data_IF_534466012142
#
_entry.id   IF_534466012142
#
_cell.length_a   1.000
_cell.length_b   1.000
_cell.length_c   1.000
_cell.angle_alpha   90.00
_cell.angle_beta   90.00
_cell.angle_gamma   90.00
#
_symmetry.space_group_name_H-M   'P 1'
#
loop_
_entity.id
_entity.type
_entity.pdbx_description
1 polymer ?
#
# COMPACT_ATOMS: atom_id res chain seq x y z
N UNK A 1 15.24 5.66 35.36
CA UNK A 1 14.85 6.71 34.34
C UNK A 1 14.84 5.58 33.12
N UNK A 2 13.87 4.95 32.85
CA UNK A 2 14.01 3.82 31.51
C UNK A 2 12.32 4.19 30.99
N UNK A 3 11.46 3.54 32.08
CA UNK A 3 10.41 4.21 31.53
C UNK A 3 9.70 4.82 30.40
N UNK A 4 10.32 6.11 30.60
CA UNK A 4 10.01 7.74 29.59
C UNK A 4 10.83 7.42 28.19
N UNK A 5 11.79 7.05 28.58
CA UNK A 5 12.38 6.46 26.63
C UNK A 5 11.86 5.35 26.53
N UNK A 6 11.49 4.60 26.66
CA UNK A 6 10.78 3.45 26.65
C UNK A 6 9.40 3.63 25.81
N UNK A 7 8.47 4.51 26.71
CA UNK A 7 7.13 5.38 25.74
C UNK A 7 7.49 5.84 24.48
N UNK A 8 8.77 7.08 24.47
CA UNK A 8 9.16 7.87 23.41
C UNK A 8 9.41 6.97 22.55
N UNK A 9 10.20 5.66 22.36
CA UNK A 9 10.74 4.71 21.52
C UNK A 9 9.34 3.87 20.38
N UNK A 10 8.39 3.69 22.08
CA UNK A 10 7.16 2.90 21.22
C UNK A 10 6.79 4.08 20.93
N UNK A 11 6.00 5.26 21.02
CA UNK A 11 5.46 6.32 20.42
C UNK A 11 6.23 6.22 18.99
N UNK A 12 7.54 6.34 19.07
CA UNK A 12 8.18 6.78 17.27
C UNK A 12 8.01 5.62 16.16
N UNK A 13 8.18 4.22 17.19
CA UNK A 13 7.53 2.90 16.36
C UNK A 13 6.51 2.72 15.53
N UNK A 14 4.99 3.33 16.69
CA UNK A 14 3.94 3.48 16.51
C UNK A 14 3.76 4.41 15.38
N UNK A 15 4.45 5.70 15.21
CA UNK A 15 4.07 7.06 14.42
C UNK A 15 4.53 6.67 12.85
N UNK A 16 5.75 5.94 13.00
CA UNK A 16 6.60 5.39 11.47
C UNK A 16 5.67 4.55 10.97
N UNK A 17 5.22 3.17 11.59
CA UNK A 17 4.53 2.53 11.25
C UNK A 17 2.83 3.21 10.42
N UNK A 18 2.30 3.66 11.15
CA UNK A 18 1.13 4.37 11.04
C UNK A 18 1.12 5.26 9.86
N UNK A 19 2.44 6.24 9.76
CA UNK A 19 2.24 7.08 8.38
C UNK A 19 2.74 6.84 7.61
N UNK A 20 3.79 5.92 7.26
CA UNK A 20 3.98 4.61 6.10
C UNK A 20 2.65 4.41 5.51
N UNK A 21 2.22 3.51 6.25
CA UNK A 21 0.93 2.81 6.27
C UNK A 21 -0.52 3.61 5.24
N UNK A 22 -0.60 4.66 5.90
CA UNK A 22 -1.59 5.55 5.79
C UNK A 22 -0.88 6.52 4.23
N UNK A 23 0.28 6.86 3.88
CA UNK A 23 0.82 7.90 2.93
C UNK A 23 0.63 6.68 1.53
N UNK A 24 1.36 5.59 1.79
CA UNK A 24 0.73 4.08 0.89
C UNK A 24 -0.70 3.99 0.33
N UNK A 25 -1.57 4.08 1.68
CA UNK A 25 -3.02 3.73 0.96
C UNK A 25 -3.34 4.93 0.60
N UNK A 26 -3.13 6.40 1.17
CA UNK A 26 -3.58 7.33 0.52
C UNK A 26 -2.95 7.52 -1.22
N UNK A 27 -1.68 7.15 -1.40
CA UNK A 27 -1.26 6.81 -2.74
C UNK A 27 -2.18 6.00 -3.78
N UNK A 28 -2.06 4.45 -3.41
CA UNK A 28 -2.67 3.56 -4.09
C UNK A 28 -3.95 4.21 -4.34
N UNK A 29 -4.97 4.62 -3.22
CA UNK A 29 -6.38 4.75 -3.14
C UNK A 29 -6.40 6.22 -4.49
N UNK A 30 -5.54 7.12 -4.43
CA UNK A 30 -5.68 8.13 -5.16
C UNK A 30 -5.37 7.63 -6.12
N UNK A 31 -4.29 6.81 -6.93
CA UNK A 31 -4.16 6.38 -8.06
C UNK A 31 -5.44 5.41 -8.38
N UNK A 32 -5.99 4.93 -7.94
CA UNK A 32 -6.89 4.26 -8.25
C UNK A 32 -8.13 5.18 -9.14
N UNK A 33 -8.13 6.43 -7.69
CA UNK A 33 -9.57 7.09 -8.35
C UNK A 33 -9.11 8.07 -9.68
N UNK A 34 -8.28 8.20 -10.18
CA UNK A 34 -7.49 8.72 -11.36
C UNK A 34 -7.04 8.01 -11.98
N UNK A 35 -7.23 6.55 -12.22
CA UNK A 35 -7.44 5.71 -13.60
C UNK A 35 -8.88 5.82 -13.81
N UNK A 36 -8.26 5.00 -15.47
CA UNK A 36 -9.07 5.16 -16.66
C UNK A 36 -10.21 3.81 -16.44
N UNK A 37 -9.25 2.77 -16.36
CA UNK A 37 -9.01 1.19 -16.31
C UNK A 37 -8.71 0.34 -15.08
N UNK A 38 -9.24 -0.62 -14.73
CA UNK A 38 -8.21 -1.67 -14.16
C UNK A 38 -8.03 -2.87 -14.82
N UNK A 39 -6.92 -2.83 -15.54
CA UNK A 39 -6.48 -4.52 -15.99
C UNK A 39 -6.30 -5.04 -14.99
N UNK A 40 -5.66 -5.38 -13.72
CA UNK A 40 -5.63 -6.08 -12.45
C UNK A 40 -5.70 -5.62 -11.26
N UNK A 41 -6.50 -6.32 -10.30
CA UNK A 41 -7.40 -7.14 -10.27
C UNK A 41 -8.44 -6.99 -11.52
N UNK A 42 -9.12 -8.36 -12.01
CA UNK A 42 -10.44 -7.95 -13.03
C UNK A 42 -11.75 -8.26 -11.97
N UNK A 43 -12.76 -7.85 -12.36
CA UNK A 43 -13.66 -7.81 -11.74
C UNK A 43 -14.45 -9.04 -11.00
N UNK A 44 -14.46 -9.23 -9.57
CA UNK A 44 -14.99 -10.41 -8.98
C UNK A 44 -13.61 -10.97 -8.46
N UNK A 45 -12.41 -10.72 -8.86
CA UNK A 45 -10.80 -11.58 -8.41
C UNK A 45 -10.26 -10.76 -7.07
N UNK A 46 -9.18 -10.93 -6.70
CA UNK A 46 -8.13 -10.79 -6.15
C UNK A 46 -6.57 -10.79 -6.97
N UNK A 47 -5.93 -10.30 -6.33
CA UNK A 47 -4.23 -10.06 -6.70
C UNK A 47 -3.41 -9.48 -5.77
N UNK A 48 -2.45 -9.84 -5.57
CA UNK A 48 -1.26 -9.16 -5.18
C UNK A 48 -0.73 -7.77 -5.55
N UNK A 49 -0.89 -7.52 -7.11
CA UNK A 49 -0.43 -6.77 -8.27
C UNK A 49 -1.91 -6.05 -8.32
N UNK A 50 -1.35 -4.49 -8.60
CA UNK A 50 -2.85 -3.85 -9.13
C UNK A 50 -1.89 -3.28 -10.24
N UNK A 51 -2.67 -2.89 -11.54
CA UNK A 51 -2.17 -2.92 -12.75
C UNK A 51 -2.99 -1.69 -13.46
N UNK A 52 -3.46 -0.27 -13.25
CA UNK A 52 -4.20 0.41 -14.10
C UNK A 52 -3.66 1.41 -14.92
N UNK A 53 -4.53 1.20 -15.87
CA UNK A 53 -4.29 2.25 -16.74
C UNK A 53 -4.70 3.74 -16.55
N UNK A 54 -3.78 5.01 -17.12
CA UNK A 54 -3.89 5.99 -16.13
C UNK A 54 -4.52 7.08 -17.90
N UNK A 55 -4.70 8.66 -17.97
CA UNK A 55 -5.19 8.89 -19.24
C UNK A 55 -3.64 9.60 -19.31
N UNK A 56 -2.60 10.03 -18.55
CA UNK A 56 -1.52 10.55 -18.56
C UNK A 56 -0.31 9.00 -19.20
N UNK A 57 -0.28 9.66 -20.60
CA UNK A 57 0.52 8.17 -20.79
C UNK A 57 1.70 7.95 -20.24
N UNK A 58 2.46 8.81 -19.94
CA UNK A 58 4.07 8.80 -19.47
C UNK A 58 3.90 8.05 -17.83
N UNK A 59 2.45 7.84 -17.33
CA UNK A 59 2.19 7.36 -15.91
C UNK A 59 1.30 5.79 -16.58
N UNK A 60 1.53 5.70 -17.87
CA UNK A 60 0.94 4.44 -17.99
C UNK A 60 1.34 3.34 -18.64
N UNK A 61 1.13 1.91 -18.18
CA UNK A 61 0.64 1.51 -16.54
C UNK A 61 0.87 1.87 -15.46
N UNK A 62 0.26 2.56 -14.54
CA UNK A 62 0.88 2.19 -13.09
C UNK A 62 0.71 1.11 -12.26
N UNK A 63 1.78 0.20 -11.70
CA UNK A 63 1.65 -0.75 -11.42
C UNK A 63 1.90 -0.76 -9.96
N UNK A 64 1.04 -1.41 -9.21
CA UNK A 64 1.57 -1.74 -7.42
C UNK A 64 2.50 -2.83 -7.24
N UNK A 65 3.29 -3.46 -6.24
CA UNK A 65 3.31 -4.45 -6.05
C UNK A 65 4.00 -4.65 -5.29
N UNK A 66 4.10 -5.57 -4.93
CA UNK A 66 5.12 -6.09 -3.01
C UNK A 66 6.27 -6.78 -3.69
N UNK A 67 7.52 -6.50 -3.06
CA UNK A 67 8.43 -7.10 -3.21
C UNK A 67 9.56 -7.05 -2.37
N UNK A 68 9.85 -8.20 -1.75
CA UNK A 68 10.74 -8.33 -0.04
C UNK A 68 10.52 -7.85 0.94
N UNK A 69 9.30 -7.43 0.92
CA UNK A 69 8.65 -6.44 2.63
C UNK A 69 8.88 -5.46 2.01
N UNK A 70 8.62 -4.44 0.58
CA UNK A 70 8.91 -3.03 0.19
C UNK A 70 7.52 -3.02 -1.02
N UNK A 71 6.83 -1.94 -0.75
CA UNK A 71 5.70 -1.43 -1.81
C UNK A 71 6.04 -0.67 -3.04
N UNK A 72 6.25 -0.73 -3.79
CA UNK A 72 6.42 -0.26 -4.89
C UNK A 72 5.84 0.22 -5.85
N UNK A 73 5.80 1.29 -6.50
CA UNK A 73 5.26 1.88 -7.53
C UNK A 73 5.58 2.30 -8.80
N UNK A 74 5.39 1.58 -9.57
CA UNK A 74 5.98 1.91 -11.13
C UNK A 74 4.99 2.80 -12.40
N UNK A 75 5.25 3.87 -12.91
CA UNK A 75 4.40 4.46 -13.55
C UNK A 75 5.36 4.75 -15.26
N UNK A 76 4.19 4.07 -16.26
CA UNK A 76 5.07 3.77 -17.50
C UNK A 76 6.70 3.07 -17.27
N UNK A 77 6.92 3.76 -18.43
CA UNK A 77 8.68 3.01 -18.79
C UNK A 77 9.65 3.95 -17.11
N UNK A 78 9.07 4.68 -15.92
CA UNK A 78 10.04 4.72 -14.80
C UNK A 78 10.65 3.49 -14.55
N UNK A 79 11.09 3.73 -13.74
CA UNK A 79 11.68 3.02 -12.57
C UNK A 79 10.80 2.40 -11.32
N UNK A 80 11.17 1.62 -10.85
CA UNK A 80 9.59 1.38 -9.83
C UNK A 80 10.45 2.44 -8.64
N UNK A 81 9.49 2.87 -8.07
CA UNK A 81 9.68 3.74 -6.77
C UNK A 81 9.04 3.17 -5.37
N UNK A 82 10.06 2.84 -4.48
CA UNK A 82 9.82 2.43 -3.13
C UNK A 82 9.06 3.54 -2.42
N UNK A 83 7.64 2.67 -1.94
CA UNK A 83 6.42 3.54 -0.84
C UNK A 83 6.74 3.49 0.71
N UNK A 84 7.61 2.60 0.80
CA UNK A 84 8.18 2.03 2.43
C UNK A 84 9.42 2.44 2.50
N UNK A 85 10.18 2.62 3.73
CA UNK A 85 11.37 3.19 3.69
C UNK A 85 12.04 1.99 4.70
N UNK A 86 13.22 1.81 4.75
CA UNK A 86 13.83 0.30 5.60
C UNK A 86 13.06 0.42 7.19
N UNK A 87 12.97 1.24 7.51
CA UNK A 87 11.90 1.24 9.07
C UNK A 87 11.40 0.27 9.04
N UNK A 88 10.24 0.08 8.07
CA UNK A 88 8.73 -0.59 8.13
C UNK A 88 9.10 -1.76 7.09
N UNK A 89 8.21 -2.79 6.76
CA UNK A 89 8.21 -4.02 6.33
C UNK A 89 6.68 -4.75 5.87
N UNK A 90 6.42 -4.29 5.15
CA UNK A 90 5.18 -4.47 4.51
C UNK A 90 4.81 -5.65 4.17
N UNK A 91 3.65 -6.37 4.99
CA UNK A 91 3.25 -8.10 4.04
C UNK A 91 1.88 -7.80 3.45
N UNK A 92 1.33 -9.12 3.08
CA UNK A 92 0.06 -9.54 2.71
C UNK A 92 -0.64 -8.37 1.92
N UNK A 93 0.19 -7.97 0.97
CA UNK A 93 -0.62 -6.73 -0.23
C UNK A 93 -1.59 -7.73 -0.78
N UNK A 94 -2.74 -7.13 -1.12
CA UNK A 94 -4.01 -7.71 -1.78
C UNK A 94 -5.16 -6.56 -2.05
N UNK A 95 -5.16 -7.06 -3.60
CA UNK A 95 -5.72 -5.80 -4.14
C UNK A 95 -7.28 -6.46 -4.48
N UNK A 96 -8.22 -6.47 -4.01
CA UNK A 96 -9.87 -6.92 -4.13
C UNK A 96 -10.42 -6.02 -4.94
N UNK A 97 -10.91 -6.25 -6.42
CA UNK A 97 -11.97 -5.82 -7.47
C UNK A 97 -13.38 -6.43 -6.80
N UNK A 98 -14.41 -6.12 -6.38
CA UNK A 98 -15.74 -5.96 -5.71
C UNK A 98 -16.88 -5.39 -6.42
N UNK A 99 -16.00 -5.25 -7.67
CA UNK A 99 -17.34 -4.89 -8.76
C UNK A 99 -18.09 -5.93 -9.54
N UNK A 100 -19.06 -6.00 -9.98
CA UNK A 100 -19.77 -7.20 -10.75
C UNK A 100 -19.11 -6.71 -12.31
N UNK A 101 -19.23 -7.78 -12.76
CA UNK A 101 -19.14 -7.95 -14.56
C UNK A 101 -19.56 -6.76 -15.12
N UNK A 102 -19.62 -5.86 -16.02
CA UNK A 102 -19.87 -4.90 -16.51
C UNK A 102 -20.04 -3.53 -16.03
N UNK A 103 -19.79 -3.35 -14.78
CA UNK A 103 -20.22 -2.34 -13.69
C UNK A 103 -18.20 -1.47 -13.90
N UNK A 104 -18.26 -0.04 -13.17
CA UNK A 104 -17.77 0.61 -12.80
C UNK A 104 -16.23 0.06 -11.50
N UNK A 105 -15.33 -0.31 -11.58
CA UNK A 105 -14.25 -0.67 -10.76
C UNK A 105 -14.42 -0.48 -9.71
N UNK A 106 -14.35 -1.34 -8.22
CA UNK A 106 -14.18 -0.74 -6.96
C UNK A 106 -13.12 -1.44 -6.57
N UNK A 107 -11.83 -1.11 -6.15
CA UNK A 107 -10.91 -1.90 -5.50
C UNK A 107 -11.01 -1.59 -3.72
N UNK A 108 -10.82 -2.45 -3.39
CA UNK A 108 -10.74 -3.19 -2.21
C UNK A 108 -8.94 -2.91 -1.72
N UNK A 109 -8.23 -2.36 -0.90
CA UNK A 109 -6.66 -2.40 -0.84
C UNK A 109 -6.70 -3.01 0.33
N UNK A 110 -5.48 -3.99 1.25
CA UNK A 110 -5.18 -4.26 2.16
C UNK A 110 -3.55 -4.42 1.68
N UNK A 111 -3.05 -4.48 3.12
CA UNK A 111 -1.64 -4.98 3.87
C UNK A 111 -1.51 -5.00 4.86
N UNK A 112 -0.60 -5.86 5.50
CA UNK A 112 -0.05 -5.24 6.70
C UNK A 112 1.43 -4.79 6.68
N UNK A 113 1.72 -3.60 7.76
CA UNK A 113 3.11 -2.93 8.25
C UNK A 113 3.29 -3.14 9.54
N UNK A 114 4.33 -3.70 9.13
CA UNK A 114 5.39 -3.95 10.94
C UNK A 114 6.41 -3.30 10.46
N UNK A 115 7.08 -2.69 12.23
CA UNK A 115 8.21 -1.78 12.33
C UNK A 115 9.19 -3.02 11.99
N UNK A 116 10.67 -2.98 11.14
CA UNK A 116 11.44 -3.68 10.99
C UNK A 116 12.66 -3.38 11.45
N UNK A 117 12.91 -4.35 12.84
CA UNK A 117 13.95 -4.46 14.14
C UNK A 117 14.36 -5.73 14.02
N UNK A 118 15.33 -5.49 14.46
CA UNK A 118 16.31 -7.20 14.79
C UNK A 118 16.00 -7.40 16.75
N UNK A 119 15.27 -6.30 17.10
CA UNK A 119 15.32 -6.50 18.20
C UNK A 119 13.79 -7.04 18.73
N UNK A 120 14.06 -8.47 20.08
CA UNK A 120 12.91 -8.62 20.25
C UNK A 120 12.15 -7.79 21.76
N UNK A 121 12.50 -6.60 21.67
CA UNK A 121 11.85 -5.86 22.78
C UNK A 121 10.66 -5.18 22.32
N UNK A 122 9.40 -5.27 22.96
CA UNK A 122 8.38 -5.58 22.78
C UNK A 122 7.99 -3.68 22.03
N UNK A 123 9.10 -2.66 22.85
CA UNK A 123 9.10 -1.23 21.84
C UNK A 123 9.09 -1.47 20.78
N UNK A 124 9.86 -2.26 20.39
CA UNK A 124 9.70 -2.12 18.41
C UNK A 124 9.07 -3.45 17.92
N UNK A 125 7.86 -4.30 18.73
CA UNK A 125 6.95 -5.15 18.14
C UNK A 125 6.05 -4.45 17.87
N UNK A 126 5.46 -3.91 16.99
CA UNK A 126 4.29 -3.15 16.46
C UNK A 126 3.95 -3.19 14.41
N UNK A 127 3.04 -3.55 14.53
CA UNK A 127 2.71 -3.91 12.69
C UNK A 127 0.84 -3.57 13.23
N UNK A 128 0.76 -2.98 11.75
CA UNK A 128 -1.20 -2.73 11.87
C UNK A 128 -1.54 -3.31 10.41
N UNK A 129 -2.43 -3.45 10.15
CA UNK A 129 -3.20 -3.89 9.23
C UNK A 129 -4.03 -2.35 8.16
N UNK A 130 -3.70 -2.56 7.38
CA UNK A 130 -4.33 -1.16 6.35
C UNK A 130 -5.38 -1.44 5.78
N UNK A 131 -6.57 -0.96 5.65
CA UNK A 131 -6.94 -1.27 4.83
C UNK A 131 -8.11 0.13 3.91
N UNK A 132 -8.30 0.15 2.87
CA UNK A 132 -9.19 0.91 2.77
C UNK A 132 -10.04 0.42 0.82
N UNK A 133 -10.25 1.42 0.23
CA UNK A 133 -10.92 1.26 -1.19
C UNK A 133 -10.81 2.97 -2.04
N UNK A 134 -11.13 2.42 -3.15
CA UNK A 134 -10.64 3.34 -4.15
C UNK A 134 -11.88 2.40 -5.66
N UNK A 135 -12.98 3.71 -6.23
CA UNK A 135 -13.81 3.18 -7.64
C UNK A 135 -12.99 4.34 -8.19
N UNK A 136 -13.58 3.84 -9.80
CA UNK A 136 -12.86 4.39 -10.29
C UNK A 136 -14.13 5.78 -10.81
N UNK A 137 -13.46 7.13 -10.77
CA UNK A 137 -14.41 8.23 -11.12
C UNK A 137 -14.84 8.54 -12.75
N UNK A 138 -15.86 8.07 -12.90
CA UNK A 138 -16.49 7.94 -14.38
C UNK A 138 -18.04 9.51 -14.31
#
# INVERSE_FOLDING_TARGET
>A
MSLIFEARTKDMVVNEVEQQGDAVLQIITQSIRNATAVNSPTPETSADTLVLDTLVGANNPTIFNLVSGTIFMKEGAAESVALTNSRVAAATLNFQNLAPIGTNDDLRVSFTVTYNSSSTRQVYQYGRNFYGSGALRQ
#
